data_IF_054747284855
#
_entry.id   IF_054747284855
#
_cell.length_a   1.000
_cell.length_b   1.000
_cell.length_c   1.000
_cell.angle_alpha   90.00
_cell.angle_beta   90.00
_cell.angle_gamma   90.00
#
_symmetry.space_group_name_H-M   'P 1'
#
loop_
_entity.id
_entity.type
_entity.pdbx_description
1 polymer ?
#
# COMPACT_ATOMS: atom_id res chain seq x y z
N UNK A 1 10.31 15.94 40.01
CA UNK A 1 8.86 14.99 39.77
C UNK A 1 9.18 13.97 39.12
N UNK A 2 8.86 12.63 39.29
CA UNK A 2 8.90 11.23 38.80
C UNK A 2 7.94 11.11 37.59
N UNK A 3 8.41 10.81 36.27
CA UNK A 3 7.58 10.07 35.32
C UNK A 3 7.77 8.89 35.50
N UNK A 4 6.47 8.48 36.30
CA UNK A 4 5.94 6.98 36.31
C UNK A 4 4.77 7.14 35.52
N UNK A 5 4.96 6.94 34.13
CA UNK A 5 3.67 6.51 33.51
C UNK A 5 3.70 5.49 33.17
N UNK A 6 2.50 4.46 34.26
CA UNK A 6 2.06 3.36 34.13
C UNK A 6 1.51 2.79 32.67
N UNK A 7 2.74 2.10 32.48
CA UNK A 7 2.28 1.27 31.34
C UNK A 7 1.05 0.30 31.95
N UNK A 8 0.25 0.64 31.91
CA UNK A 8 -1.13 -0.07 31.91
C UNK A 8 -1.17 -1.26 30.48
N UNK A 9 -1.07 -2.31 31.42
CA UNK A 9 -0.82 -3.71 30.74
C UNK A 9 -2.13 -4.08 29.89
N UNK A 10 -2.22 -3.10 28.62
CA UNK A 10 -3.67 -3.15 28.44
C UNK A 10 -3.70 -4.85 27.80
N UNK A 11 -5.01 -5.23 28.12
CA UNK A 11 -5.28 -6.75 27.82
C UNK A 11 -4.87 -6.80 26.28
N UNK A 12 -4.61 -8.51 26.28
CA UNK A 12 -4.71 -9.05 24.20
C UNK A 12 -5.93 -8.94 24.02
N UNK A 13 -5.79 -8.52 23.23
CA UNK A 13 -7.13 -8.01 22.37
C UNK A 13 -7.32 -9.39 21.12
N UNK A 14 -8.61 -9.45 20.38
CA UNK A 14 -8.75 -10.80 19.70
C UNK A 14 -9.05 -9.12 18.43
N UNK A 15 -8.46 -9.15 17.28
CA UNK A 15 -8.77 -8.29 16.46
C UNK A 15 -9.21 -8.63 14.94
N UNK A 16 -9.63 -8.46 14.22
CA UNK A 16 -10.42 -8.88 12.94
C UNK A 16 -9.73 -7.81 12.17
N UNK A 17 -9.22 -8.28 11.15
CA UNK A 17 -8.48 -7.35 10.04
C UNK A 17 -9.09 -7.69 8.56
N UNK A 18 -10.04 -7.20 8.48
CA UNK A 18 -10.71 -6.84 6.74
C UNK A 18 -9.87 -6.08 5.58
N UNK A 19 -9.60 -7.19 4.58
CA UNK A 19 -8.87 -6.25 3.89
C UNK A 19 -9.28 -7.01 2.58
N UNK A 20 -9.72 -6.30 1.01
CA UNK A 20 -10.21 -7.21 -0.04
C UNK A 20 -9.54 -8.59 -0.70
N UNK A 21 -7.66 -7.87 -0.72
CA UNK A 21 -6.90 -8.32 -1.19
C UNK A 21 -5.64 -8.84 0.36
N UNK A 22 -5.92 -9.66 0.83
CA UNK A 22 -4.65 -10.09 1.74
C UNK A 22 -2.91 -11.29 1.60
N UNK A 23 -3.71 -11.96 0.41
CA UNK A 23 -2.72 -12.35 0.28
C UNK A 23 -1.55 -12.28 -0.89
N UNK A 24 -1.40 -11.14 -1.46
CA UNK A 24 -0.27 -10.65 -2.61
C UNK A 24 0.23 -9.24 -1.65
N UNK A 25 1.90 -9.59 -1.41
CA UNK A 25 2.92 -8.42 -1.03
C UNK A 25 3.19 -7.52 -1.88
N UNK A 26 2.52 -8.32 -3.29
CA UNK A 26 3.00 -6.92 -4.16
C UNK A 26 1.88 -5.58 -4.04
N UNK A 27 1.02 -5.35 -3.35
CA UNK A 27 0.01 -4.97 -3.58
C UNK A 27 0.01 -4.29 -1.98
N UNK A 28 -0.05 -2.48 -1.76
CA UNK A 28 1.05 -1.75 -0.48
C UNK A 28 -0.52 -2.21 0.27
N UNK A 29 -1.55 -1.95 0.24
CA UNK A 29 -2.81 -2.41 1.29
C UNK A 29 -2.37 -3.81 1.77
N UNK A 30 -2.14 -4.60 1.05
CA UNK A 30 -2.10 -6.06 1.52
C UNK A 30 -0.97 -6.23 2.28
N UNK A 31 0.12 -5.46 1.92
CA UNK A 31 1.50 -5.71 2.56
C UNK A 31 1.79 -5.25 4.08
N UNK A 32 0.40 -3.73 3.67
CA UNK A 32 0.52 -2.96 5.17
C UNK A 32 -0.46 -3.56 6.30
N UNK A 33 -0.87 -4.03 5.98
CA UNK A 33 -1.88 -5.30 6.90
C UNK A 33 -1.23 -6.33 6.74
N UNK A 34 -0.40 -7.31 6.33
CA UNK A 34 0.14 -7.79 6.53
C UNK A 34 1.65 -7.99 8.23
N UNK A 35 1.65 -6.60 7.56
CA UNK A 35 2.71 -6.20 8.45
C UNK A 35 2.37 -5.88 10.18
N UNK A 36 1.20 -5.03 9.76
CA UNK A 36 0.47 -4.87 11.13
C UNK A 36 0.30 -6.39 11.51
N UNK A 37 -1.07 -7.41 11.23
CA UNK A 37 -0.90 -8.48 12.00
C UNK A 37 -0.20 -9.12 12.29
N UNK A 38 1.30 -8.94 11.91
CA UNK A 38 2.37 -9.49 12.13
C UNK A 38 3.02 -9.07 13.47
N UNK A 39 2.84 -7.55 13.48
CA UNK A 39 3.29 -6.28 14.84
C UNK A 39 2.18 -7.07 15.85
N UNK A 40 1.15 -6.68 15.55
CA UNK A 40 -0.19 -6.73 16.71
C UNK A 40 0.18 -8.26 17.27
N UNK A 41 0.36 -9.23 16.89
CA UNK A 41 0.39 -10.63 17.07
C UNK A 41 1.95 -10.54 18.25
N UNK A 42 2.91 -9.78 17.58
CA UNK A 42 4.31 -9.81 18.46
C UNK A 42 3.97 -9.16 19.41
N UNK A 43 2.74 -7.91 19.78
CA UNK A 43 2.66 -7.49 21.09
C UNK A 43 1.51 -8.28 21.90
N UNK A 44 0.94 -9.25 21.73
CA UNK A 44 0.11 -10.31 21.99
C UNK A 44 -1.18 -10.30 21.78
N UNK A 45 -1.25 -9.67 21.16
CA UNK A 45 -2.91 -9.49 20.65
C UNK A 45 -3.33 -10.72 19.43
N UNK A 46 -4.33 -11.40 19.62
CA UNK A 46 -4.90 -12.09 18.56
C UNK A 46 -5.39 -11.80 17.12
N UNK A 47 -5.10 -11.92 16.31
CA UNK A 47 -5.25 -11.11 15.33
C UNK A 47 -5.82 -12.36 13.80
N UNK A 48 -6.98 -11.63 13.16
CA UNK A 48 -7.52 -12.66 12.56
C UNK A 48 -7.62 -12.46 10.72
N UNK A 49 -6.80 -12.63 10.19
CA UNK A 49 -7.78 -12.01 8.59
C UNK A 49 -8.48 -12.50 8.03
N UNK A 50 -9.37 -11.09 7.46
CA UNK A 50 -10.64 -11.94 6.78
C UNK A 50 -10.44 -10.99 5.50
N UNK A 51 -10.37 -11.93 4.03
CA UNK A 51 -10.50 -11.16 2.80
C UNK A 51 -9.63 -12.39 1.45
N UNK A 52 -9.88 -12.30 0.73
CA UNK A 52 -8.88 -12.76 -0.54
C UNK A 52 -7.46 -13.56 -0.08
N UNK A 53 -7.82 -14.78 -0.14
CA UNK A 53 -6.18 -15.46 0.50
C UNK A 53 -5.53 -15.26 2.05
N UNK A 54 -6.32 -15.18 2.66
CA UNK A 54 -6.48 -14.99 3.95
C UNK A 54 -6.35 -16.54 4.51
N UNK A 55 -5.68 -16.63 5.31
CA UNK A 55 -5.44 -18.38 5.56
C UNK A 55 -6.52 -18.64 6.57
N UNK A 56 -7.13 -18.07 7.42
CA UNK A 56 -8.19 -18.73 8.00
C UNK A 56 -9.97 -18.31 7.93
N UNK A 57 -9.71 -17.01 7.44
CA UNK A 57 -11.30 -16.43 6.39
C UNK A 57 -10.47 -16.53 5.52
N UNK A 58 -10.98 -16.76 4.02
CA UNK A 58 -10.77 -16.57 2.64
C UNK A 58 -12.04 -16.75 2.47
N UNK A 59 -12.07 -15.00 1.72
CA UNK A 59 -13.08 -15.06 0.57
C UNK A 59 -12.86 -15.11 -0.32
N UNK A 60 -14.28 -15.63 -1.37
CA UNK A 60 -14.18 -15.36 -2.99
C UNK A 60 -14.00 -14.21 -3.20
N UNK A 61 -13.54 -14.35 -5.16
CA UNK A 61 -13.46 -13.40 -5.85
C UNK A 61 -14.92 -12.70 -6.15
N UNK A 62 -15.11 -11.49 -6.23
CA UNK A 62 -15.79 -11.02 -6.56
C UNK A 62 -15.54 -10.33 -7.92
N UNK A 63 -15.87 -10.92 -9.46
CA UNK A 63 -15.72 -10.29 -10.43
C UNK A 63 -16.84 -9.02 -10.75
N UNK A 64 -16.17 -7.75 -10.74
CA UNK A 64 -16.83 -6.48 -10.59
C UNK A 64 -16.95 -6.14 -11.92
N UNK A 65 -17.74 -6.50 -13.62
CA UNK A 65 -17.57 -5.73 -14.52
C UNK A 65 -16.61 -4.20 -15.13
N UNK A 66 -16.02 -3.83 -15.66
CA UNK A 66 -15.50 -2.39 -15.88
C UNK A 66 -14.80 -1.87 -14.64
N UNK A 67 -14.76 -2.19 -13.11
CA UNK A 67 -14.03 -1.98 -12.09
C UNK A 67 -12.58 -3.02 -11.93
N UNK A 68 -12.98 -4.40 -12.74
CA UNK A 68 -11.72 -5.35 -12.37
C UNK A 68 -11.01 -5.02 -13.08
N UNK A 69 -10.95 -4.27 -14.38
CA UNK A 69 -9.92 -3.33 -15.19
C UNK A 69 -9.02 -2.61 -14.38
N UNK A 70 -9.63 -1.69 -13.77
CA UNK A 70 -9.22 -0.61 -12.59
C UNK A 70 -8.14 -1.52 -11.71
N UNK A 71 -8.81 -2.11 -11.52
CA UNK A 71 -8.41 -3.18 -9.66
C UNK A 71 -7.39 -3.93 -9.88
N UNK A 72 -7.17 -4.63 -11.20
CA UNK A 72 -6.32 -5.50 -11.98
C UNK A 72 -4.74 -4.46 -12.27
N UNK A 73 -4.68 -3.01 -12.69
CA UNK A 73 -4.24 -2.29 -12.99
C UNK A 73 -2.87 -1.98 -11.52
N UNK A 74 -4.29 -1.98 -10.24
CA UNK A 74 -3.89 -1.67 -8.95
C UNK A 74 -3.23 -3.24 -8.44
N UNK A 75 -3.66 -3.90 -8.86
CA UNK A 75 -3.22 -5.43 -8.23
C UNK A 75 -3.94 -6.01 -7.13
N UNK A 76 -5.15 -5.40 -7.07
CA UNK A 76 -5.87 -5.77 -6.34
C UNK A 76 -7.42 -6.59 -6.85
N UNK A 77 -7.97 -7.06 -6.14
CA UNK A 77 -9.23 -7.89 -6.31
C UNK A 77 -10.12 -7.33 -5.18
N UNK A 78 -11.22 -7.45 -5.73
CA UNK A 78 -12.78 -7.25 -5.17
C UNK A 78 -13.03 -9.10 -4.40
N UNK A 79 -13.60 -8.62 -3.16
CA UNK A 79 -13.66 -10.13 -2.50
C UNK A 79 -15.66 -9.53 -2.25
N UNK A 80 -16.08 -10.57 -2.00
CA UNK A 80 -17.38 -10.86 -2.39
C UNK A 80 -17.76 -10.86 -0.93
N UNK A 81 -18.71 -9.83 -0.63
CA UNK A 81 -19.55 -10.17 0.74
C UNK A 81 -19.98 -11.28 1.26
N UNK A 82 -20.02 -11.71 2.56
CA UNK A 82 -20.70 -12.73 2.94
C UNK A 82 -21.15 -12.69 4.54
N UNK A 83 -22.34 -12.83 4.80
CA UNK A 83 -22.39 -12.47 6.46
C UNK A 83 -22.00 -14.05 6.87
N UNK A 84 -21.94 -15.13 6.27
CA UNK A 84 -21.64 -16.18 7.05
C UNK A 84 -19.96 -16.40 7.80
N UNK A 85 -19.38 -15.42 6.64
CA UNK A 85 -17.74 -15.30 6.86
C UNK A 85 -17.48 -14.26 7.68
N UNK A 86 -18.53 -13.26 8.00
CA UNK A 86 -17.90 -12.22 8.48
C UNK A 86 -18.84 -12.93 10.10
N UNK A 87 -19.49 -13.50 9.91
CA UNK A 87 -20.16 -13.83 11.64
C UNK A 87 -19.14 -14.36 11.78
N UNK A 88 -18.90 -15.66 11.23
CA UNK A 88 -18.21 -16.82 11.94
C UNK A 88 -16.66 -15.95 12.09
N UNK A 89 -16.09 -15.23 11.37
CA UNK A 89 -14.21 -14.32 11.83
C UNK A 89 -14.84 -13.41 13.03
N UNK A 90 -15.73 -12.94 12.93
CA UNK A 90 -16.28 -12.11 14.51
C UNK A 90 -16.40 -12.38 15.49
N UNK A 91 -17.01 -13.79 15.62
CA UNK A 91 -17.32 -14.44 17.34
C UNK A 91 -15.80 -14.27 17.97
N UNK A 92 -16.46 -13.57 19.41
CA UNK A 92 -14.97 -13.46 20.31
C UNK A 92 -14.37 -12.34 19.77
N UNK A 93 -14.49 -11.46 18.70
CA UNK A 93 -13.37 -10.32 18.15
C UNK A 93 -13.89 -9.11 19.00
N UNK A 94 -13.25 -8.65 19.55
CA UNK A 94 -12.66 -7.08 20.29
C UNK A 94 -13.50 -6.20 19.16
N UNK A 95 -12.27 -6.28 18.22
CA UNK A 95 -12.40 -4.65 17.05
C UNK A 95 -12.35 -5.58 15.74
N UNK A 96 -12.71 -4.81 14.84
CA UNK A 96 -12.93 -5.09 13.44
C UNK A 96 -12.23 -4.09 13.15
N UNK A 97 -11.47 -4.23 12.29
CA UNK A 97 -10.21 -3.19 11.45
C UNK A 97 -10.38 -3.03 9.93
N UNK A 98 -10.74 -1.99 9.08
CA UNK A 98 -11.27 -2.51 8.05
C UNK A 98 -10.49 -1.59 7.16
N UNK A 99 -9.64 -1.70 5.91
CA UNK A 99 -8.48 -1.74 5.43
C UNK A 99 -9.10 -0.79 3.87
N UNK A 100 -10.53 -1.17 3.14
CA UNK A 100 -10.92 -0.64 2.38
C UNK A 100 -12.07 -0.38 1.75
N UNK A 101 -12.90 0.79 1.60
CA UNK A 101 -14.05 1.71 1.82
C UNK A 101 -14.95 0.99 0.70
N UNK A 102 -14.59 -0.29 0.20
CA UNK A 102 -15.47 -0.69 -1.03
C UNK A 102 -16.61 -1.76 -0.17
N UNK A 103 -17.25 -2.36 -1.24
CA UNK A 103 -18.30 -3.08 -0.90
C UNK A 103 -18.34 -4.42 0.12
N UNK A 104 -16.85 -4.74 0.53
CA UNK A 104 -16.36 -6.03 1.80
C UNK A 104 -16.40 -5.36 2.65
N UNK A 105 -15.54 -4.04 2.93
CA UNK A 105 -15.37 -3.67 3.77
C UNK A 105 -16.93 -2.87 4.21
N UNK A 106 -17.38 -2.27 3.65
CA UNK A 106 -19.15 -1.46 4.09
C UNK A 106 -19.94 -3.17 4.59
N UNK A 107 -19.83 -3.84 4.28
CA UNK A 107 -20.85 -5.46 4.42
C UNK A 107 -19.62 -5.91 5.85
N UNK A 108 -18.86 -5.99 6.16
CA UNK A 108 -17.78 -6.46 7.03
C UNK A 108 -18.63 -5.29 7.91
N UNK A 109 -18.29 -3.85 7.77
CA UNK A 109 -18.83 -2.76 8.99
C UNK A 109 -20.45 -2.85 9.34
N UNK A 110 -20.64 -3.21 8.94
CA UNK A 110 -22.38 -3.58 8.82
C UNK A 110 -22.93 -4.82 9.87
N UNK A 111 -21.83 -6.19 9.29
CA UNK A 111 -21.82 -7.27 10.40
C UNK A 111 -21.54 -7.07 11.81
N UNK A 112 -20.23 -6.53 11.74
CA UNK A 112 -19.56 -5.99 12.97
C UNK A 112 -20.31 -5.21 13.88
N UNK A 113 -21.02 -4.17 13.31
CA UNK A 113 -22.30 -3.43 14.10
C UNK A 113 -23.80 -3.75 14.57
N UNK A 114 -23.68 -4.99 13.77
CA UNK A 114 -24.93 -5.28 14.35
C UNK A 114 -24.80 -6.50 15.01
N UNK A 115 -23.33 -7.24 15.61
CA UNK A 115 -22.90 -7.85 16.69
C UNK A 115 -22.35 -6.89 18.02
N UNK A 116 -22.57 -5.76 17.96
CA UNK A 116 -21.98 -5.02 18.81
C UNK A 116 -20.57 -4.95 18.98
N UNK A 117 -19.54 -4.95 17.97
CA UNK A 117 -18.33 -5.09 17.96
C UNK A 117 -17.99 -3.33 17.28
N UNK A 118 -16.64 -3.19 18.03
CA UNK A 118 -15.94 -2.01 17.61
C UNK A 118 -15.18 -1.81 16.66
N UNK A 119 -15.78 -0.76 15.50
CA UNK A 119 -14.97 -0.69 13.97
C UNK A 119 -14.16 0.53 14.11
N UNK A 120 -12.94 0.12 13.57
CA UNK A 120 -12.06 1.35 12.97
C UNK A 120 -11.62 1.05 11.34
N UNK A 121 -11.23 1.67 10.68
CA UNK A 121 -10.75 1.85 9.60
C UNK A 121 -9.44 2.36 9.39
N UNK A 122 -8.64 2.14 8.22
CA UNK A 122 -7.98 2.64 7.87
C UNK A 122 -8.12 3.48 6.55
N UNK A 123 -7.05 4.10 6.14
CA UNK A 123 -7.30 5.01 4.60
C UNK A 123 -5.87 4.33 4.39
N UNK A 124 -5.86 3.94 3.42
CA UNK A 124 -5.01 3.28 2.04
C UNK A 124 -5.44 3.65 0.72
N UNK A 125 -6.73 4.20 0.28
CA UNK A 125 -6.78 4.06 -0.96
C UNK A 125 -7.16 5.69 -1.58
N UNK A 126 -6.28 6.05 -1.87
CA UNK A 126 -6.27 7.79 -2.58
C UNK A 126 -7.52 7.41 -3.69
N UNK A 127 -8.04 8.44 -3.66
CA UNK A 127 -9.41 8.39 -5.12
C UNK A 127 -8.40 8.72 -6.58
N UNK A 128 -6.84 9.74 -6.19
CA UNK A 128 -5.81 9.99 -7.38
C UNK A 128 -5.55 9.04 -7.42
N UNK A 129 -5.23 7.75 -7.04
CA UNK A 129 -4.78 6.99 -7.48
C UNK A 129 -5.46 5.76 -8.16
N UNK A 130 -7.13 5.96 -7.96
CA UNK A 130 -7.97 5.19 -8.87
C UNK A 130 -8.48 6.27 -10.31
N UNK A 131 -8.64 7.74 -9.98
CA UNK A 131 -8.78 8.25 -11.35
C UNK A 131 -7.24 8.18 -12.32
N UNK A 132 -6.18 8.39 -11.57
CA UNK A 132 -4.87 8.33 -12.50
C UNK A 132 -4.89 6.80 -13.40
N UNK A 133 -5.27 5.37 -12.59
CA UNK A 133 -5.25 4.33 -13.07
C UNK A 133 -6.77 4.31 -14.10
N UNK A 134 -7.98 5.33 -14.01
CA UNK A 134 -8.71 4.79 -14.70
C UNK A 134 -8.63 5.91 -16.04
N UNK A 135 -7.43 6.12 -16.31
CA UNK A 135 -7.24 6.69 -17.80
C UNK A 135 -7.75 8.11 -17.70
N UNK A 136 -8.64 8.24 -18.46
CA UNK A 136 -9.68 9.16 -19.00
C UNK A 136 -10.31 10.30 -18.13
N UNK A 137 -10.73 9.52 -16.97
CA UNK A 137 -11.31 9.75 -15.94
C UNK A 137 -10.48 10.99 -15.31
N UNK A 138 -9.51 10.93 -15.41
CA UNK A 138 -8.35 11.85 -14.24
C UNK A 138 -8.69 13.38 -14.87
N UNK A 139 -9.28 13.49 -16.32
CA UNK A 139 -9.12 14.83 -16.64
C UNK A 139 -10.77 15.38 -16.17
N UNK A 140 -11.49 14.60 -15.70
CA UNK A 140 -12.75 15.23 -15.14
C UNK A 140 -12.87 16.19 -13.89
N UNK A 141 -12.84 17.38 -13.69
CA UNK A 141 -13.10 18.72 -12.67
C UNK A 141 -13.53 18.11 -11.71
N UNK A 142 -13.26 17.98 -10.50
CA UNK A 142 -13.95 17.21 -9.32
C UNK A 142 -14.40 16.05 -9.04
N UNK A 143 -13.50 15.20 -10.24
CA UNK A 143 -13.91 13.41 -9.82
C UNK A 143 -13.35 13.07 -8.53
N UNK A 144 -12.14 13.68 -8.31
CA UNK A 144 -11.41 13.20 -6.99
C UNK A 144 -12.09 13.03 -5.74
N UNK A 145 -12.65 14.17 -5.61
CA UNK A 145 -13.43 15.14 -4.62
C UNK A 145 -14.77 14.26 -4.39
N UNK A 146 -15.43 14.10 -5.75
CA UNK A 146 -16.79 13.21 -5.86
C UNK A 146 -16.07 11.64 -4.87
N UNK A 147 -15.17 11.47 -5.23
CA UNK A 147 -14.72 9.68 -4.87
C UNK A 147 -14.18 9.69 -3.61
N UNK A 148 -14.04 10.86 -2.82
CA UNK A 148 -14.12 11.15 -1.25
C UNK A 148 -15.46 11.53 -1.09
N UNK A 149 -16.34 12.23 -1.31
CA UNK A 149 -17.72 11.86 -0.99
C UNK A 149 -18.22 10.62 -1.01
N UNK A 150 -18.15 9.76 -1.89
CA UNK A 150 -18.29 8.37 -2.03
C UNK A 150 -18.08 7.92 -1.16
N UNK A 151 -16.17 8.11 -0.83
CA UNK A 151 -15.78 6.90 0.20
C UNK A 151 -16.00 7.48 1.88
N UNK A 152 -16.90 8.65 1.96
CA UNK A 152 -17.08 8.82 3.04
C UNK A 152 -18.41 8.44 3.71
N UNK A 153 -19.07 8.42 2.54
CA UNK A 153 -20.57 8.00 2.10
C UNK A 153 -21.14 6.16 2.81
N UNK A 154 -19.88 5.63 2.05
CA UNK A 154 -19.97 4.35 2.04
C UNK A 154 -19.01 3.73 3.48
N UNK A 155 -18.22 4.26 4.10
CA UNK A 155 -17.77 3.51 5.03
C UNK A 155 -17.63 4.50 6.20
N UNK A 156 -16.63 5.72 5.41
CA UNK A 156 -15.61 6.46 7.03
C UNK A 156 -16.63 7.12 7.75
N UNK A 157 -17.74 7.91 7.31
CA UNK A 157 -19.04 8.79 8.10
C UNK A 157 -19.58 7.58 9.29
N UNK A 158 -19.23 6.57 9.08
CA UNK A 158 -19.77 5.58 10.08
C UNK A 158 -19.25 5.06 10.89
N UNK A 159 -17.79 5.54 10.72
CA UNK A 159 -16.72 5.37 11.99
C UNK A 159 -16.16 6.42 12.26
N UNK A 160 -16.06 6.09 14.00
CA UNK A 160 -15.76 7.04 14.52
C UNK A 160 -13.81 7.24 14.91
N UNK A 161 -13.29 6.52 14.35
CA UNK A 161 -11.31 6.48 14.52
C UNK A 161 -11.20 5.66 13.55
N UNK A 162 -10.03 6.62 12.61
CA UNK A 162 -9.56 5.88 11.11
C UNK A 162 -8.38 6.56 10.92
N UNK A 163 -7.33 5.58 10.98
CA UNK A 163 -6.22 5.49 10.41
C UNK A 163 -5.41 5.94 9.64
N UNK A 164 -4.83 6.84 9.56
CA UNK A 164 -4.05 7.66 8.13
C UNK A 164 -2.75 7.48 8.19
N UNK A 165 -2.13 6.61 6.76
CA UNK A 165 -0.64 6.88 7.42
C UNK A 165 0.33 7.93 7.18
N UNK A 166 -0.22 8.84 6.81
CA UNK A 166 0.74 10.60 6.50
C UNK A 166 -0.56 11.73 7.28
N UNK A 167 0.38 12.47 7.38
CA UNK A 167 -0.90 13.90 7.76
C UNK A 167 -0.80 14.12 6.62
N UNK A 168 -0.29 14.39 5.25
CA UNK A 168 -0.93 14.64 4.20
C UNK A 168 -2.23 14.06 4.17
N UNK A 169 -2.10 12.69 3.98
CA UNK A 169 -3.54 12.13 4.09
C UNK A 169 -4.86 12.37 4.42
N UNK A 170 -4.40 12.96 5.75
CA UNK A 170 -5.20 13.57 6.97
C UNK A 170 -5.89 14.81 7.08
N UNK A 171 -5.01 15.46 6.09
CA UNK A 171 -5.13 16.91 5.67
C UNK A 171 -6.18 16.91 4.62
N UNK A 172 -5.95 16.17 3.61
CA UNK A 172 -6.82 15.87 2.45
C UNK A 172 -8.25 15.77 3.21
N UNK A 173 -7.98 14.11 4.29
CA UNK A 173 -9.49 13.80 4.07
C UNK A 173 -10.60 14.90 5.21
N UNK A 174 -9.76 15.68 6.09
CA UNK A 174 -10.06 16.72 6.84
C UNK A 174 -10.85 17.81 5.80
N UNK A 175 -10.26 18.34 4.76
CA UNK A 175 -10.54 19.47 3.71
C UNK A 175 -11.74 18.66 2.89
N UNK A 176 -11.94 17.48 2.72
CA UNK A 176 -13.07 16.57 2.24
C UNK A 176 -14.18 16.52 3.38
N UNK A 177 -14.24 16.96 4.38
CA UNK A 177 -14.85 17.02 5.61
C UNK A 177 -15.19 15.80 6.15
N UNK A 178 -14.25 14.97 6.37
CA UNK A 178 -13.95 13.54 7.37
C UNK A 178 -14.38 14.30 8.67
N UNK A 179 -15.22 13.30 9.55
CA UNK A 179 -15.70 13.91 11.02
C UNK A 179 -15.28 12.69 11.61
N UNK A 180 -14.32 11.95 11.22
CA UNK A 180 -13.89 10.61 11.84
C UNK A 180 -12.72 11.47 12.73
N UNK A 181 -12.11 10.67 14.01
CA UNK A 181 -11.03 10.94 14.78
C UNK A 181 -10.01 10.27 14.18
N UNK A 182 -9.07 11.10 13.07
CA UNK A 182 -7.86 11.06 12.69
C UNK A 182 -6.86 10.31 13.16
N UNK A 183 -6.46 9.38 13.51
CA UNK A 183 -5.13 8.78 14.06
C UNK A 183 -4.38 8.66 12.93
N UNK A 184 -2.83 9.60 12.77
CA UNK A 184 -1.61 9.58 12.07
C UNK A 184 -0.53 8.75 12.58
N UNK A 185 -0.41 7.40 11.98
CA UNK A 185 0.50 6.38 12.43
C UNK A 185 0.83 5.93 11.39
N UNK A 186 1.98 5.67 11.25
CA UNK A 186 3.10 5.19 9.67
C UNK A 186 2.43 4.05 9.19
N UNK A 187 2.69 3.20 8.57
CA UNK A 187 2.30 1.74 8.26
C UNK A 187 3.61 1.12 8.57
N UNK A 188 5.22 1.59 8.88
CA UNK A 188 6.42 1.47 9.62
C UNK A 188 6.83 0.67 8.17
N UNK A 189 8.07 0.02 8.60
CA UNK A 189 8.45 -0.32 7.56
C UNK A 189 9.88 -1.64 8.31
N UNK A 190 9.63 -3.18 7.61
CA UNK A 190 10.38 -3.84 7.97
C UNK A 190 11.89 -3.71 8.68
N UNK A 191 12.28 -4.85 9.85
CA UNK A 191 13.83 -4.45 10.68
C UNK A 191 14.92 -5.07 9.47
N UNK A 192 14.58 -5.40 8.46
CA UNK A 192 15.52 -6.08 7.67
C UNK A 192 16.17 -5.10 6.89
N UNK A 193 15.81 -3.94 6.19
CA UNK A 193 15.27 -2.95 5.68
C UNK A 193 16.45 -1.86 6.64
N UNK A 194 18.09 -2.48 6.47
CA UNK A 194 18.83 -1.18 6.98
C UNK A 194 19.84 -0.73 6.15
N UNK A 195 20.03 0.38 6.74
CA UNK A 195 21.34 1.23 6.21
C UNK A 195 22.49 0.41 5.60
N UNK A 196 22.91 0.86 4.72
CA UNK A 196 24.49 0.60 4.52
C UNK A 196 25.41 0.51 5.27
N UNK A 197 26.19 -0.33 5.46
CA UNK A 197 27.21 -0.27 6.42
C UNK A 197 28.45 0.77 5.97
N UNK A 198 29.24 0.79 6.96
CA UNK A 198 30.46 1.28 6.64
C UNK A 198 31.53 0.46 5.60
N UNK A 199 31.24 -0.62 5.57
CA UNK A 199 31.89 -1.72 4.90
C UNK A 199 31.30 -1.51 3.33
N UNK A 200 30.17 -1.28 3.30
CA UNK A 200 29.69 -1.76 1.67
C UNK A 200 29.73 -0.30 1.44
N UNK A 201 29.98 1.08 2.25
CA UNK A 201 30.23 2.03 1.64
C UNK A 201 31.73 2.52 1.06
N UNK A 202 32.79 1.94 1.57
CA UNK A 202 34.23 1.99 1.64
C UNK A 202 34.89 1.46 0.52
N UNK A 203 33.92 0.96 -0.59
CA UNK A 203 34.63 0.80 -2.03
C UNK A 203 34.84 1.71 -2.61
N UNK A 204 35.54 2.58 -3.02
CA UNK A 204 36.01 3.49 -3.99
C UNK A 204 35.93 2.84 -5.27
N UNK A 205 34.79 2.15 -5.88
CA UNK A 205 33.81 1.41 -6.98
C UNK A 205 34.37 2.46 -7.83
N UNK A 206 35.48 1.92 -8.92
CA UNK A 206 35.08 2.57 -10.21
C UNK A 206 33.86 2.49 -10.81
N UNK A 207 33.10 3.77 -11.06
CA UNK A 207 31.99 3.89 -11.62
C UNK A 207 31.46 1.94 -12.48
N UNK A 208 30.20 2.12 -12.38
CA UNK A 208 28.72 2.68 -12.25
C UNK A 208 28.04 3.15 -11.32
N UNK A 209 27.65 4.65 -11.46
CA UNK A 209 26.83 4.60 -10.26
C UNK A 209 25.36 4.11 -10.49
N UNK A 210 25.29 3.08 -9.36
CA UNK A 210 24.13 2.93 -9.66
C UNK A 210 22.55 2.98 -9.10
N UNK A 211 21.50 3.48 -9.82
CA UNK A 211 20.53 3.97 -9.45
C UNK A 211 19.41 2.75 -9.13
N UNK A 212 18.92 2.50 -8.04
CA UNK A 212 17.44 1.47 -7.74
C UNK A 212 16.42 2.66 -7.87
N UNK A 213 15.01 1.82 -8.40
CA UNK A 213 13.79 2.25 -8.22
C UNK A 213 13.25 1.04 -8.37
N UNK A 214 11.88 1.35 -7.62
CA UNK A 214 11.15 0.11 -6.90
C UNK A 214 9.92 0.91 -7.33
N UNK A 215 9.07 -0.30 -7.79
CA UNK A 215 7.47 0.29 -7.87
C UNK A 215 6.37 -0.53 -9.48
N UNK A 216 5.73 -0.51 -8.95
CA UNK A 216 4.35 -1.08 -10.22
C UNK A 216 5.12 -0.75 -11.37
N UNK A 217 5.28 -1.41 -12.85
CA UNK A 217 5.60 -0.92 -13.90
C UNK A 217 4.14 -0.27 -14.47
N UNK A 218 3.53 0.79 -14.65
CA UNK A 218 2.45 1.34 -14.61
C UNK A 218 2.82 2.91 -14.85
N UNK A 219 1.80 3.74 -15.56
CA UNK A 219 2.16 5.29 -15.99
C UNK A 219 2.02 6.17 -14.39
N UNK A 220 1.80 5.65 -13.75
CA UNK A 220 1.65 6.68 -12.18
C UNK A 220 3.23 6.98 -11.81
N UNK A 221 3.91 5.52 -12.04
CA UNK A 221 5.03 5.08 -11.63
C UNK A 221 6.17 6.34 -12.55
N UNK A 222 6.00 6.82 -13.50
CA UNK A 222 6.68 7.64 -14.65
C UNK A 222 8.21 7.23 -14.32
N UNK A 223 8.47 5.77 -14.67
CA UNK A 223 9.48 5.34 -14.83
C UNK A 223 10.64 6.02 -16.15
N UNK A 224 9.28 6.10 -17.08
CA UNK A 224 10.02 6.71 -18.53
C UNK A 224 10.87 7.98 -18.14
N UNK A 225 10.35 8.74 -17.61
CA UNK A 225 11.07 10.11 -17.40
C UNK A 225 12.55 9.97 -16.36
N UNK A 226 12.17 8.79 -15.64
CA UNK A 226 13.59 8.67 -15.13
C UNK A 226 14.83 7.79 -16.09
N UNK A 227 14.26 7.24 -17.26
CA UNK A 227 14.76 6.33 -18.11
C UNK A 227 15.96 7.65 -18.81
N UNK A 228 14.27 8.77 -19.09
CA UNK A 228 14.96 9.95 -20.05
C UNK A 228 16.09 10.65 -19.61
N UNK A 229 15.55 11.18 -18.09
CA UNK A 229 16.72 11.81 -17.63
C UNK A 229 18.18 11.38 -17.53
N UNK A 230 18.15 9.86 -16.92
CA UNK A 230 19.56 9.85 -17.41
C UNK A 230 20.02 9.54 -18.68
N UNK A 231 19.22 9.22 -19.44
CA UNK A 231 20.08 9.39 -21.07
C UNK A 231 20.09 10.90 -21.53
N UNK A 232 19.76 11.72 -20.43
CA UNK A 232 20.18 13.54 -20.67
C UNK A 232 21.09 13.89 -20.04
N UNK A 233 22.21 12.92 -18.78
CA UNK A 233 22.90 13.59 -17.61
C UNK A 233 23.83 13.35 -18.57
N UNK A 234 25.14 14.19 -18.41
CA UNK A 234 25.95 14.15 -18.76
C UNK A 234 27.17 12.97 -18.20
N UNK A 235 26.52 12.55 -17.63
CA UNK A 235 27.15 11.15 -16.80
C UNK A 235 26.29 10.05 -17.22
N UNK A 236 25.31 9.78 -17.93
CA UNK A 236 24.74 8.89 -18.55
C UNK A 236 25.47 7.73 -19.02
N UNK A 237 26.83 7.53 -19.36
CA UNK A 237 27.64 6.31 -19.72
C UNK A 237 28.00 5.84 -18.11
N UNK A 238 28.04 6.56 -16.84
CA UNK A 238 28.60 5.92 -15.98
C UNK A 238 27.64 5.51 -14.67
N UNK A 239 26.22 5.80 -15.27
CA UNK A 239 24.88 5.30 -14.56
C UNK A 239 24.56 3.81 -14.64
N UNK A 240 24.45 2.61 -14.27
CA UNK A 240 23.69 1.86 -13.85
C UNK A 240 22.29 1.89 -13.55
N UNK A 241 21.32 1.38 -13.73
CA UNK A 241 19.93 1.32 -13.86
C UNK A 241 19.60 0.33 -13.12
N UNK A 242 18.30 -0.17 -12.24
CA UNK A 242 17.49 -1.24 -11.52
C UNK A 242 16.28 -0.50 -11.70
N UNK A 243 15.77 -1.45 -12.36
CA UNK A 243 14.06 -1.08 -11.77
C UNK A 243 13.23 -2.09 -10.93
N UNK A 244 13.15 -2.26 -10.00
CA UNK A 244 12.46 -3.24 -9.45
C UNK A 244 10.53 -3.41 -9.19
N UNK A 245 10.12 -4.03 -10.23
CA UNK A 245 8.82 -4.32 -10.49
C UNK A 245 8.50 -5.14 -11.52
N UNK A 246 6.67 -4.87 -11.36
CA UNK A 246 5.53 -6.16 -12.24
C UNK A 246 4.92 -5.18 -12.72
N UNK A 247 4.67 -5.20 -14.48
CA UNK A 247 3.49 -3.87 -14.62
C UNK A 247 3.41 -4.17 -15.98
N UNK A 248 2.56 -3.87 -16.90
CA UNK A 248 1.55 -3.61 -18.08
C UNK A 248 3.10 -3.01 -19.34
N UNK A 249 3.95 -1.86 -18.48
CA UNK A 249 4.69 -1.03 -19.16
C UNK A 249 6.21 -1.96 -18.88
N UNK A 250 6.51 -3.64 -18.86
CA UNK A 250 7.92 -4.10 -18.63
C UNK A 250 8.24 -3.99 -20.16
N UNK A 251 7.46 -4.19 -21.26
CA UNK A 251 7.78 -4.51 -22.34
C UNK A 251 8.94 -3.10 -22.99
N UNK A 252 7.76 -2.01 -22.93
CA UNK A 252 7.68 -0.40 -23.26
C UNK A 252 9.04 0.23 -22.68
N UNK A 253 9.44 -0.26 -21.05
CA UNK A 253 10.64 0.41 -20.59
C UNK A 253 11.69 -0.50 -21.01
N UNK A 254 11.77 -1.55 -20.99
CA UNK A 254 12.53 -2.32 -21.22
C UNK A 254 13.39 -1.87 -22.94
N UNK A 255 13.10 -1.75 -23.72
CA UNK A 255 12.62 -0.94 -24.91
C UNK A 255 13.06 0.06 -25.37
N UNK A 256 12.81 0.87 -24.35
CA UNK A 256 12.88 2.60 -24.00
C UNK A 256 14.80 3.00 -23.63
N UNK A 257 14.29 2.18 -22.56
CA UNK A 257 15.89 1.89 -21.50
C UNK A 257 17.41 1.00 -22.94
N UNK A 258 16.89 0.31 -23.55
CA UNK A 258 17.98 -0.02 -24.32
C UNK A 258 18.29 0.48 -25.84
N UNK A 259 17.65 1.84 -25.92
CA UNK A 259 17.60 2.26 -27.12
C UNK A 259 18.15 3.96 -26.57
N UNK A 260 18.13 4.27 -25.00
CA UNK A 260 18.41 5.54 -25.07
C UNK A 260 19.46 5.71 -23.35
N UNK A 261 19.71 4.32 -23.24
CA UNK A 261 21.10 4.31 -21.94
C UNK A 261 22.32 3.18 -22.47
N UNK A 262 23.24 3.99 -22.11
CA UNK A 262 24.83 3.75 -22.57
C UNK A 262 24.55 2.63 -21.89
N UNK A 263 24.60 1.71 -20.65
CA UNK A 263 24.35 0.61 -19.79
C UNK A 263 22.96 -0.34 -19.96
N UNK A 264 23.00 -1.53 -19.84
CA UNK A 264 22.13 -2.09 -19.87
C UNK A 264 21.49 -2.11 -18.77
N UNK A 265 19.89 -1.95 -18.69
CA UNK A 265 19.44 -1.55 -17.63
C UNK A 265 18.45 -2.82 -16.59
N UNK A 266 18.21 -3.08 -16.07
CA UNK A 266 17.66 -4.32 -15.40
C UNK A 266 16.22 -3.97 -15.08
N UNK A 267 15.18 -4.41 -15.99
CA UNK A 267 13.60 -3.60 -15.87
C UNK A 267 12.88 -5.24 -14.89
N UNK A 268 12.78 -5.60 -14.14
CA UNK A 268 11.86 -6.51 -13.75
C UNK A 268 11.50 -6.94 -12.52
N UNK A 269 11.10 -8.10 -12.24
CA UNK A 269 10.48 -8.66 -11.03
C UNK A 269 11.61 -9.00 -9.84
N UNK A 270 11.83 -8.69 -8.93
CA UNK A 270 12.68 -8.74 -7.20
C UNK A 270 12.42 -9.06 -6.13
N UNK A 271 11.92 -10.78 -5.82
CA UNK A 271 11.44 -11.13 -4.80
C UNK A 271 11.81 -9.90 -3.61
N UNK A 272 10.81 -10.16 -2.81
CA UNK A 272 10.57 -9.39 -1.79
C UNK A 272 11.90 -9.58 -0.40
N UNK A 273 12.41 -10.66 -0.76
CA UNK A 273 13.35 -11.31 0.54
C UNK A 273 14.87 -10.79 -0.38
N UNK A 274 14.93 -10.34 -1.54
CA UNK A 274 16.14 -9.77 -2.01
C UNK A 274 15.91 -8.15 -2.38
N UNK A 275 14.84 -7.60 -1.96
CA UNK A 275 14.83 -6.29 -1.98
C UNK A 275 15.68 -5.19 -1.32
N UNK A 276 15.82 -6.00 0.50
CA UNK A 276 17.16 -5.80 0.96
C UNK A 276 18.26 -5.36 0.49
N UNK A 277 18.60 -6.06 0.10
CA UNK A 277 20.00 -6.26 -0.60
C UNK A 277 20.30 -5.06 -1.94
N UNK A 278 19.02 -5.81 -2.85
CA UNK A 278 18.81 -4.61 -3.57
C UNK A 278 18.62 -3.09 -3.34
N UNK A 279 18.30 -2.55 -2.86
CA UNK A 279 18.68 -1.09 -2.12
C UNK A 279 19.36 -1.12 -1.19
N UNK A 280 20.71 -1.42 -0.58
CA UNK A 280 21.69 -1.59 -0.41
C UNK A 280 22.92 -1.26 -1.47
N UNK A 281 22.33 -1.96 -2.18
CA UNK A 281 23.39 -2.01 -3.40
C UNK A 281 23.66 -0.80 -4.69
N UNK A 282 22.24 0.24 -4.30
CA UNK A 282 22.03 1.28 -4.71
C UNK A 282 23.19 2.27 -4.39
N UNK A 283 23.43 3.27 -4.81
CA UNK A 283 23.75 4.57 -4.47
C UNK A 283 23.28 5.80 -4.37
N UNK A 284 21.86 5.27 -4.99
CA UNK A 284 20.32 6.34 -4.95
C UNK A 284 19.16 5.57 -5.27
N UNK A 285 18.39 6.28 -4.17
CA UNK A 285 17.06 5.39 -4.55
C UNK A 285 16.79 6.49 -5.09
N UNK A 286 15.64 6.48 -6.19
CA UNK A 286 14.36 7.36 -6.80
C UNK A 286 13.24 6.52 -6.94
N UNK A 287 12.02 7.49 -6.31
CA UNK A 287 10.99 6.74 -5.96
C UNK A 287 10.17 8.21 -6.35
N UNK A 288 9.04 7.84 -7.79
CA UNK A 288 7.82 8.22 -7.81
C UNK A 288 6.88 7.98 -7.19
N UNK A 289 6.73 9.40 -6.18
CA UNK A 289 5.46 9.52 -5.69
C UNK A 289 4.16 11.06 -6.52
N UNK A 290 2.98 10.52 -6.57
CA UNK A 290 2.49 11.10 -7.15
C UNK A 290 2.31 12.37 -6.83
N UNK A 291 2.14 12.56 -5.67
CA UNK A 291 1.99 13.50 -4.14
C UNK A 291 3.37 13.67 -3.60
N UNK A 292 3.88 14.20 -4.00
CA UNK A 292 4.68 15.29 -2.76
C UNK A 292 4.77 16.60 -2.43
#
# INVERSE_FOLDING_TARGET
MSETEQEETQRPLTIAMVVDTSGNRGNGTSNSALQWAEELKRQGHTVRLVGIGAPEYPARVNHVPLVSWVAKQQQMQFAEPSDTLFRTAFQGVDVVHIYTPFRFGQHACKVAKQMGIAVTAGYHVQPENITYSAGPLKYIPGIDSFIYWLFNLWLYRKIDHVHVPTELGASLLRSHGYKAKLHVISNGYEARFTPKTQRDAGKSAPVPFHIVASGRLTNEKNHVALIQAIARCRHAQDIELTIAGTGPLKKKLQRLASRLLSRPASIGFHKNTEMPALLRSGDLLVLSLIHI
#
